data_IF_743713483083
#
_entry.id   IF_743713483083
#
_cell.length_a   1.000
_cell.length_b   1.000
_cell.length_c   1.000
_cell.angle_alpha   90.00
_cell.angle_beta   90.00
_cell.angle_gamma   90.00
#
_symmetry.space_group_name_H-M   'P 1'
#
loop_
_entity.id
_entity.type
_entity.pdbx_description
1 polymer ?
#
# COMPACT_ATOMS: atom_id res chain seq x y z
N UNK A 1 -6.21 3.21 12.89
CA UNK A 1 -7.35 3.90 12.93
C UNK A 1 -8.17 4.27 14.44
N UNK A 2 -8.85 4.74 14.56
CA UNK A 2 -9.56 4.63 16.14
C UNK A 2 -10.82 3.51 16.10
N UNK A 3 -11.00 3.36 17.32
CA UNK A 3 -11.96 2.45 17.20
C UNK A 3 -13.33 2.11 16.99
N UNK A 4 -13.45 3.40 16.70
CA UNK A 4 -14.87 4.20 16.96
C UNK A 4 -15.62 4.98 15.81
N UNK A 5 -14.83 4.92 14.56
CA UNK A 5 -15.18 5.62 13.26
C UNK A 5 -16.31 4.55 12.60
N UNK A 6 -17.37 5.65 12.09
CA UNK A 6 -18.36 4.57 11.22
C UNK A 6 -18.06 5.55 10.07
N UNK A 7 -17.51 5.47 8.90
CA UNK A 7 -17.39 6.12 7.48
C UNK A 7 -18.60 6.16 6.69
N UNK A 8 -19.77 5.57 7.66
CA UNK A 8 -21.11 6.54 6.98
C UNK A 8 -21.82 7.55 7.53
N UNK A 9 -21.78 7.23 8.80
CA UNK A 9 -21.94 8.54 9.77
C UNK A 9 -21.37 9.84 9.62
N UNK A 10 -19.93 9.72 9.80
CA UNK A 10 -19.13 10.25 10.18
C UNK A 10 -18.28 11.25 9.00
N UNK A 11 -18.63 10.36 8.36
CA UNK A 11 -17.68 11.32 6.86
C UNK A 11 -18.40 12.34 6.05
N UNK A 12 -18.57 13.69 5.96
CA UNK A 12 -19.00 14.80 5.35
C UNK A 12 -19.10 14.59 4.04
N UNK A 13 -17.50 14.32 3.28
CA UNK A 13 -17.41 13.96 2.10
C UNK A 13 -16.45 12.85 1.51
N UNK A 14 -16.69 12.07 0.13
CA UNK A 14 -16.09 11.05 0.01
C UNK A 14 -15.71 11.05 -1.52
N UNK A 15 -14.25 10.76 -1.97
CA UNK A 15 -14.23 10.86 -2.88
C UNK A 15 -13.29 9.44 -3.35
N UNK A 16 -12.97 9.16 -4.31
CA UNK A 16 -12.68 7.83 -4.61
C UNK A 16 -11.94 8.37 -6.04
N UNK A 17 -10.51 7.65 -6.18
CA UNK A 17 -9.37 8.07 -7.12
C UNK A 17 -8.79 6.60 -7.65
N UNK A 18 -8.25 6.64 -8.98
CA UNK A 18 -8.08 5.57 -9.48
C UNK A 18 -6.43 5.67 -9.78
N UNK A 19 -5.70 6.50 -9.73
CA UNK A 19 -4.32 6.63 -9.65
C UNK A 19 -3.66 7.75 -8.31
N UNK A 20 -2.50 6.94 -8.10
CA UNK A 20 -1.67 8.26 -7.15
C UNK A 20 -0.76 8.19 -7.72
N UNK A 21 0.45 9.21 -7.47
CA UNK A 21 2.09 9.44 -7.92
C UNK A 21 2.61 9.65 -6.76
N UNK A 22 3.75 9.03 -6.67
CA UNK A 22 4.79 8.94 -5.64
C UNK A 22 5.30 9.17 -6.52
N UNK A 23 6.38 10.43 -5.77
CA UNK A 23 7.42 10.88 -5.83
C UNK A 23 8.37 10.79 -4.97
N UNK A 24 9.55 9.77 -4.99
CA UNK A 24 10.89 9.51 -4.05
C UNK A 24 12.20 9.71 -4.79
N UNK A 25 13.19 9.54 -3.30
CA UNK A 25 14.81 10.18 -3.93
C UNK A 25 15.01 8.17 -3.94
N UNK A 26 15.76 7.66 -5.55
CA UNK A 26 15.81 6.18 -5.34
C UNK A 26 17.33 6.33 -5.88
N UNK A 27 18.52 6.69 -4.74
CA UNK A 27 19.96 6.45 -5.59
C UNK A 27 20.53 5.13 -6.60
N UNK A 28 19.99 4.52 -7.42
CA UNK A 28 20.42 4.08 -8.17
C UNK A 28 20.33 4.46 -9.40
N UNK A 29 21.25 3.90 -10.09
CA UNK A 29 22.57 4.07 -11.38
C UNK A 29 21.02 4.03 -12.52
N UNK A 30 19.51 3.54 -12.55
CA UNK A 30 18.50 3.92 -12.85
C UNK A 30 17.49 4.78 -13.21
N UNK A 31 18.00 5.88 -12.04
CA UNK A 31 16.99 6.97 -11.81
C UNK A 31 17.96 8.26 -12.08
N UNK A 32 18.71 8.40 -12.93
CA UNK A 32 19.96 9.64 -13.87
C UNK A 32 20.42 10.64 -12.71
N UNK A 33 20.39 11.80 -13.36
CA UNK A 33 21.32 12.45 -12.44
C UNK A 33 20.60 13.00 -11.66
N UNK A 34 20.55 13.14 -10.01
CA UNK A 34 19.86 13.75 -9.41
C UNK A 34 18.60 12.74 -8.70
N UNK A 35 18.58 11.33 -8.96
CA UNK A 35 18.12 10.44 -8.18
C UNK A 35 16.98 10.15 -7.89
N UNK A 36 15.88 11.16 -8.31
CA UNK A 36 14.85 11.61 -8.46
C UNK A 36 13.57 10.52 -9.22
N UNK A 37 12.73 9.50 -8.55
CA UNK A 37 12.23 8.69 -9.23
C UNK A 37 10.69 9.28 -9.05
N UNK A 38 10.00 9.16 -10.43
CA UNK A 38 8.27 9.57 -10.09
C UNK A 38 7.70 7.83 -10.74
N UNK A 39 6.88 7.27 -9.77
CA UNK A 39 5.97 6.51 -10.07
C UNK A 39 4.51 6.39 -10.10
N UNK A 40 3.70 5.75 -10.98
CA UNK A 40 2.54 5.49 -10.88
C UNK A 40 1.66 4.93 -9.84
N UNK A 41 0.60 4.70 -9.28
CA UNK A 41 0.41 3.60 -8.38
C UNK A 41 -1.45 3.87 -9.36
N UNK A 42 -2.06 2.92 -9.59
CA UNK A 42 -2.88 2.17 -10.31
C UNK A 42 -3.95 1.24 -9.45
N UNK A 43 -5.07 1.89 -9.10
CA UNK A 43 -6.45 1.15 -8.73
C UNK A 43 -7.32 0.97 -9.42
N UNK A 44 -7.25 0.68 -10.93
CA UNK A 44 -7.98 0.74 -11.74
C UNK A 44 -8.83 -0.54 -11.74
N UNK A 45 -10.31 -0.48 -11.42
CA UNK A 45 -11.11 -1.23 -11.60
C UNK A 45 -11.36 -2.15 -12.49
N UNK A 46 -11.54 -1.71 -13.55
CA UNK A 46 -11.66 -1.90 -15.42
C UNK A 46 -10.78 -1.67 -15.97
N UNK A 47 -9.42 -2.48 -16.12
CA UNK A 47 -8.48 -1.71 -17.00
C UNK A 47 -8.52 -2.77 -18.80
N UNK A 48 -8.60 -1.91 -19.99
CA UNK A 48 -8.60 -2.64 -21.05
C UNK A 48 -9.88 -3.65 -21.54
N UNK A 49 -11.26 -3.84 -20.45
CA UNK A 49 -11.85 -4.81 -20.68
C UNK A 49 -11.49 -5.98 -20.04
N UNK A 50 -10.31 -6.38 -19.53
CA UNK A 50 -9.73 -7.69 -18.78
C UNK A 50 -9.80 -7.60 -17.66
N UNK A 51 -10.23 -6.96 -16.63
CA UNK A 51 -10.51 -6.83 -15.05
C UNK A 51 -9.86 -5.45 -14.85
N UNK A 52 -9.27 -6.12 -13.10
CA UNK A 52 -8.36 -4.91 -11.86
C UNK A 52 -7.36 -4.95 -12.47
N UNK A 53 -6.87 -3.44 -12.57
CA UNK A 53 -5.50 -3.16 -12.44
C UNK A 53 -5.16 -2.56 -11.23
N UNK A 54 -4.47 -3.00 -10.48
CA UNK A 54 -4.12 -2.96 -9.14
C UNK A 54 -2.66 -3.07 -9.16
N UNK A 55 -1.87 -2.50 -8.81
CA UNK A 55 -0.55 -2.36 -8.24
C UNK A 55 -0.11 -2.69 -6.96
N UNK A 56 1.19 -3.26 -6.77
CA UNK A 56 1.91 -3.87 -5.41
C UNK A 56 2.41 -1.97 -4.75
N UNK A 57 2.24 -2.08 -3.60
CA UNK A 57 3.03 -0.85 -2.67
C UNK A 57 4.15 -1.40 -1.69
N UNK A 58 4.95 -0.65 -1.16
CA UNK A 58 5.80 -0.99 0.28
C UNK A 58 4.86 -0.04 1.01
N UNK A 59 4.59 -0.69 1.90
CA UNK A 59 3.72 0.06 3.38
C UNK A 59 4.54 -0.14 4.71
N UNK A 60 4.84 0.87 5.47
CA UNK A 60 5.88 0.92 6.70
C UNK A 60 4.20 0.56 7.89
N UNK A 61 4.74 -0.75 8.45
CA UNK A 61 3.90 -1.23 9.57
C UNK A 61 4.24 -1.11 11.00
N UNK A 62 5.37 0.05 11.19
CA UNK A 62 5.69 0.20 12.81
C UNK A 62 6.96 1.26 12.60
N UNK A 63 6.94 2.54 12.67
CA UNK A 63 7.90 3.30 12.89
C UNK A 63 9.12 3.14 14.45
N UNK A 64 8.00 2.93 15.65
CA UNK A 64 8.41 3.05 16.34
C UNK A 64 9.45 1.73 17.58
N UNK A 65 9.52 0.45 16.26
CA UNK A 65 10.23 -0.29 16.35
C UNK A 65 11.38 -0.38 15.26
N UNK A 66 12.03 1.07 15.96
CA UNK A 66 13.48 1.04 14.70
C UNK A 66 14.69 0.57 14.88
N UNK A 67 14.18 -1.18 14.80
CA UNK A 67 15.22 -2.01 15.11
C UNK A 67 15.65 -2.60 13.62
N UNK A 68 14.59 -2.75 12.62
CA UNK A 68 13.98 -3.35 11.51
C UNK A 68 14.78 -2.02 10.17
N UNK A 69 15.98 -2.39 9.63
CA UNK A 69 16.48 -1.47 8.45
C UNK A 69 15.75 -2.50 7.30
N UNK A 70 15.57 -1.28 6.43
CA UNK A 70 15.05 -2.02 4.62
C UNK A 70 14.01 -3.05 4.77
N UNK A 71 13.54 -3.95 3.82
CA UNK A 71 12.69 -5.15 3.52
C UNK A 71 11.90 -5.30 4.76
N UNK A 72 13.04 -5.72 6.29
CA UNK A 72 12.28 -6.25 7.34
C UNK A 72 11.74 -5.12 8.43
N UNK A 73 11.48 -3.70 7.63
CA UNK A 73 10.81 -2.59 8.81
C UNK A 73 9.57 -2.29 7.44
N UNK A 74 9.26 -3.15 6.30
CA UNK A 74 8.27 -2.53 5.38
C UNK A 74 7.49 -4.19 5.44
N UNK A 75 6.56 -3.90 4.67
CA UNK A 75 5.72 -5.14 3.92
C UNK A 75 5.18 -4.63 2.77
N UNK A 76 4.48 -5.31 1.92
CA UNK A 76 4.11 -5.20 0.42
C UNK A 76 2.78 -5.61 0.67
N UNK A 77 1.99 -4.51 0.46
CA UNK A 77 0.43 -4.78 -0.06
C UNK A 77 0.15 -4.35 -1.53
N UNK A 78 -0.98 -4.91 -1.62
CA UNK A 78 -2.15 -4.41 -3.13
C UNK A 78 -2.82 -3.31 -2.71
N UNK A 79 -2.69 -2.50 -3.85
CA UNK A 79 -3.39 -1.11 -3.42
C UNK A 79 -4.62 -1.21 -4.30
N UNK A 80 -5.70 -1.31 -3.84
CA UNK A 80 -7.10 -1.88 -4.21
C UNK A 80 -8.02 -0.41 -4.68
N UNK A 81 -8.01 0.13 -3.49
CA UNK A 81 -8.38 1.23 -3.94
C UNK A 81 -7.92 2.70 -3.41
N UNK A 82 -7.59 3.85 -3.75
CA UNK A 82 -7.60 5.19 -3.52
C UNK A 82 -8.25 5.93 -3.14
N UNK A 83 -8.92 6.85 -2.14
CA UNK A 83 -10.07 7.73 -1.96
C UNK A 83 -9.55 8.69 -0.68
N UNK A 84 -10.45 9.79 -0.56
CA UNK A 84 -10.40 10.61 0.37
C UNK A 84 -10.82 11.09 1.09
N UNK A 85 -11.37 11.03 2.37
CA UNK A 85 -12.64 11.57 2.86
C UNK A 85 -12.73 12.64 4.23
N UNK A 86 -13.57 13.39 4.32
CA UNK A 86 -13.41 14.48 5.93
C UNK A 86 -13.96 13.64 7.07
N UNK A 87 -12.94 13.55 8.13
CA UNK A 87 -13.59 13.32 9.71
C UNK A 87 -13.16 14.43 10.47
N UNK A 88 -13.57 14.89 11.34
CA UNK A 88 -13.81 16.12 12.06
C UNK A 88 -13.16 17.05 11.70
N UNK A 89 -13.34 17.36 10.66
CA UNK A 89 -13.18 18.27 9.74
C UNK A 89 -11.11 18.12 9.02
N UNK A 90 -10.81 17.51 9.12
CA UNK A 90 -10.09 16.53 8.55
C UNK A 90 -10.12 15.65 7.64
N UNK A 91 -8.75 16.20 5.90
CA UNK A 91 -9.12 15.39 5.08
C UNK A 91 -7.74 14.15 4.96
N UNK A 92 -8.79 13.26 4.90
CA UNK A 92 -8.02 11.94 5.24
C UNK A 92 -7.37 11.09 3.95
N UNK A 93 -6.24 11.30 3.13
CA UNK A 93 -6.36 10.42 2.05
C UNK A 93 -5.77 8.68 2.27
N UNK A 94 -6.89 8.02 2.11
CA UNK A 94 -6.68 6.76 2.29
C UNK A 94 -6.21 5.58 1.72
N UNK A 95 -5.99 4.61 1.86
CA UNK A 95 -6.00 3.37 0.65
C UNK A 95 -6.29 2.36 1.44
N UNK A 96 -7.71 1.60 0.49
CA UNK A 96 -8.00 0.02 1.02
C UNK A 96 -6.51 -0.96 0.35
N UNK A 97 -6.15 -1.56 1.27
CA UNK A 97 -5.24 -2.29 0.36
C UNK A 97 -5.28 -4.11 1.31
N UNK A 98 -4.75 -4.58 -0.02
CA UNK A 98 -4.41 -5.99 0.74
C UNK A 98 -2.80 -6.56 0.67
N UNK A 99 -2.96 -7.32 2.11
CA UNK A 99 -1.83 -7.64 2.80
C UNK A 99 -0.96 -9.03 2.03
N UNK A 100 0.30 -8.85 2.17
CA UNK A 100 0.92 -9.73 1.68
C UNK A 100 1.91 -10.33 3.03
N UNK A 101 2.60 -11.20 2.99
CA UNK A 101 3.54 -11.76 4.11
C UNK A 101 4.32 -12.47 3.42
N UNK A 102 5.56 -12.27 4.39
CA UNK A 102 6.89 -12.55 3.73
C UNK A 102 7.05 -14.19 3.59
N UNK A 103 7.71 -14.82 2.25
CA UNK A 103 7.74 -16.13 2.72
C UNK A 103 8.88 -16.55 3.23
N UNK A 104 9.69 -16.63 4.46
CA UNK A 104 10.61 -17.36 5.11
C UNK A 104 11.13 -16.00 5.38
N UNK A 105 12.30 -15.63 6.23
CA UNK A 105 13.57 -14.57 6.91
C UNK A 105 14.42 -13.85 5.96
N UNK A 106 14.51 -14.06 4.61
CA UNK A 106 15.50 -13.37 3.86
C UNK A 106 14.89 -13.64 2.62
N UNK A 107 16.18 -13.14 1.12
CA UNK A 107 15.64 -12.95 0.17
C UNK A 107 15.80 -14.50 -0.26
N UNK A 108 15.35 -14.80 -1.08
CA UNK A 108 15.07 -16.24 -2.34
C UNK A 108 16.44 -16.63 -3.15
N UNK A 109 17.10 -17.88 -2.75
CA UNK A 109 18.53 -17.77 -3.25
C UNK A 109 18.53 -17.73 -4.54
N UNK A 110 17.46 -18.22 -5.31
CA UNK A 110 17.50 -17.81 -6.86
C UNK A 110 17.20 -16.71 -7.30
N UNK A 111 16.40 -16.02 -6.84
CA UNK A 111 16.08 -14.75 -7.13
C UNK A 111 16.80 -13.48 -6.47
N UNK A 112 17.45 -13.56 -5.55
CA UNK A 112 17.84 -12.33 -4.92
C UNK A 112 16.78 -11.47 -4.62
N UNK A 113 15.77 -11.85 -3.90
CA UNK A 113 14.48 -10.99 -4.12
C UNK A 113 13.81 -11.50 -2.52
N UNK A 114 13.30 -11.02 -2.31
CA UNK A 114 11.74 -11.59 -1.00
C UNK A 114 10.45 -11.87 -1.70
N UNK A 115 10.26 -13.20 -1.38
CA UNK A 115 9.65 -13.63 -1.76
C UNK A 115 8.25 -13.27 -0.79
N UNK A 116 6.99 -12.69 -1.65
CA UNK A 116 5.54 -12.81 -0.64
C UNK A 116 4.55 -13.62 -1.19
N UNK A 117 3.57 -14.35 -0.32
CA UNK A 117 2.49 -14.40 -0.34
C UNK A 117 1.01 -14.04 -0.20
N UNK A 118 -0.18 -14.09 -0.13
CA UNK A 118 -1.39 -13.04 -0.39
C UNK A 118 -0.90 -13.79 1.46
N UNK A 119 -1.60 -13.01 2.43
CA UNK A 119 -1.90 -12.90 3.33
C UNK A 119 -3.50 -12.95 3.46
N UNK A 120 -3.78 -14.60 3.36
CA UNK A 120 -5.50 -15.13 3.47
C UNK A 120 -5.60 -15.28 5.31
N UNK A 121 -6.91 -15.23 5.60
CA UNK A 121 -7.90 -15.63 6.33
C UNK A 121 -7.95 -17.02 6.31
N UNK A 122 -7.61 -18.00 7.33
CA UNK A 122 -7.54 -19.65 7.52
C UNK A 122 -8.96 -19.96 7.10
N UNK A 123 -10.07 -19.40 8.00
CA UNK A 123 -11.42 -19.67 8.28
C UNK A 123 -11.85 -19.17 7.09
N UNK A 124 -11.86 -17.69 6.10
CA UNK A 124 -12.77 -17.13 5.42
C UNK A 124 -11.99 -17.36 4.17
N UNK A 125 -11.06 -17.73 3.93
CA UNK A 125 -10.26 -17.91 2.78
C UNK A 125 -9.44 -16.63 1.64
N UNK A 126 -9.96 -15.37 2.52
CA UNK A 126 -9.91 -14.28 1.61
C UNK A 126 -8.62 -13.70 2.31
N UNK A 127 -8.49 -12.65 1.82
CA UNK A 127 -7.15 -11.90 1.49
C UNK A 127 -7.30 -10.85 2.72
N UNK A 128 -6.61 -10.75 3.48
CA UNK A 128 -6.41 -9.48 4.93
C UNK A 128 -6.64 -8.01 4.36
N UNK A 129 -7.54 -7.22 4.49
CA UNK A 129 -8.03 -6.09 3.80
C UNK A 129 -7.88 -4.88 5.38
N UNK A 130 -7.51 -4.05 4.93
CA UNK A 130 -7.59 -2.65 5.91
C UNK A 130 -7.70 -1.54 4.99
N UNK A 131 -7.83 -0.48 5.72
CA UNK A 131 -7.37 0.99 5.32
C UNK A 131 -6.72 1.54 6.15
N UNK A 132 -5.08 2.05 5.11
CA UNK A 132 -4.59 2.77 5.66
C UNK A 132 -4.13 4.13 4.99
N UNK A 133 -3.45 4.86 5.66
CA UNK A 133 -3.48 6.31 5.28
C UNK A 133 -2.51 6.27 4.31
N UNK A 134 -2.43 7.00 3.15
CA UNK A 134 -1.47 7.30 2.31
C UNK A 134 0.05 7.37 2.51
N UNK A 135 0.37 8.35 3.57
CA UNK A 135 1.55 8.46 4.37
C UNK A 135 2.30 7.38 4.66
N UNK A 136 1.76 6.10 4.88
CA UNK A 136 2.36 4.95 5.15
C UNK A 136 3.34 4.78 3.87
N UNK A 137 2.78 4.70 2.92
CA UNK A 137 3.44 4.63 1.26
C UNK A 137 4.80 4.97 1.17
N UNK A 138 5.70 3.79 0.45
CA UNK A 138 6.79 4.26 0.37
C UNK A 138 7.08 3.79 -1.56
#
# INVERSE_FOLDING_TARGET
>A
MPCNFNPVKDCTKFQVFYLAVATFYAPSNYCGVGGIKTERIRCIPNWNRKGACQDCVFVEIDSESSSHDGFCGLTVSRAMLLFLFEFKRQTLPCALVQWFKSVGTGLHADFGMWLVQANTNRCTGLQDQTVVHLDTFL
#
